data_IF_807019565191
#
_entry.id   IF_807019565191
#
_cell.length_a   1.000
_cell.length_b   1.000
_cell.length_c   1.000
_cell.angle_alpha   90.00
_cell.angle_beta   90.00
_cell.angle_gamma   90.00
#
_symmetry.space_group_name_H-M   'P 1'
#
loop_
_entity.id
_entity.type
_entity.pdbx_description
1 polymer ?
#
# COMPACT_ATOMS: atom_id res chain seq x y z
N UNK A 1 -38.45 31.05 30.25
CA UNK A 1 -39.19 30.16 29.02
C UNK A 1 -38.43 30.27 27.81
N UNK A 2 -38.47 29.12 27.52
CA UNK A 2 -37.58 27.94 26.17
C UNK A 2 -37.14 29.16 25.25
N UNK A 3 -36.00 28.22 24.74
CA UNK A 3 -35.17 28.89 23.41
C UNK A 3 -35.81 27.81 22.42
N UNK A 4 -35.70 28.56 20.64
CA UNK A 4 -35.25 27.86 19.29
C UNK A 4 -33.96 28.80 19.06
N UNK A 5 -32.84 27.99 18.80
CA UNK A 5 -31.47 28.01 18.00
C UNK A 5 -32.28 27.81 16.40
N UNK A 6 -31.66 28.54 15.74
CA UNK A 6 -31.77 28.53 13.95
C UNK A 6 -30.47 27.61 13.67
N UNK A 7 -31.09 26.29 13.38
CA UNK A 7 -30.19 25.26 12.53
C UNK A 7 -29.54 25.45 11.58
N UNK A 8 -28.13 25.55 11.79
CA UNK A 8 -27.28 25.49 10.44
C UNK A 8 -27.66 24.13 10.01
N UNK A 9 -27.47 23.92 8.45
CA UNK A 9 -27.37 22.87 7.34
C UNK A 9 -26.00 22.22 7.79
N UNK A 10 -25.96 20.97 8.97
CA UNK A 10 -24.83 20.78 8.47
C UNK A 10 -24.45 19.93 7.39
N UNK A 11 -23.53 20.17 5.96
CA UNK A 11 -23.34 19.70 5.00
C UNK A 11 -22.32 18.39 5.86
N UNK A 12 -22.81 17.18 5.03
CA UNK A 12 -22.54 15.95 5.80
C UNK A 12 -21.69 15.43 6.06
N UNK A 13 -20.82 15.13 7.50
CA UNK A 13 -19.55 15.30 8.19
C UNK A 13 -18.89 13.88 6.87
N UNK A 14 -17.66 14.57 6.23
CA UNK A 14 -16.82 13.44 5.52
C UNK A 14 -16.35 12.93 6.67
N UNK A 15 -16.88 11.25 6.54
CA UNK A 15 -16.24 10.11 7.44
C UNK A 15 -15.09 10.17 7.23
N UNK A 16 -14.46 10.90 8.11
CA UNK A 16 -13.23 10.82 8.20
C UNK A 16 -12.65 9.15 8.84
N UNK A 17 -12.37 8.30 7.48
CA UNK A 17 -11.90 7.04 7.95
C UNK A 17 -10.67 7.21 9.76
N UNK A 18 -11.06 7.02 10.40
CA UNK A 18 -10.80 6.68 11.45
C UNK A 18 -9.21 5.36 11.34
N UNK A 19 -8.43 5.70 11.14
CA UNK A 19 -7.09 4.87 10.34
C UNK A 19 -6.83 4.55 11.93
N UNK A 20 -6.39 3.06 12.08
CA UNK A 20 -5.55 2.75 13.16
C UNK A 20 -4.52 3.29 13.68
N UNK A 21 -4.64 3.39 15.09
CA UNK A 21 -3.26 4.10 15.93
C UNK A 21 -1.87 3.83 14.88
N UNK A 22 -1.20 4.94 14.38
CA UNK A 22 0.35 5.06 13.75
C UNK A 22 -0.07 4.47 12.26
N UNK A 23 -1.02 5.00 12.25
CA UNK A 23 -1.46 4.43 10.57
C UNK A 23 -1.35 5.99 9.66
N UNK A 24 -1.22 5.49 8.46
CA UNK A 24 -1.49 6.90 7.78
C UNK A 24 -2.85 7.04 6.60
N UNK A 25 -3.31 7.69 6.73
CA UNK A 25 -4.84 7.99 5.87
C UNK A 25 -4.09 8.74 4.58
N UNK A 26 -5.30 7.39 3.88
CA UNK A 26 -4.67 7.70 1.99
C UNK A 26 -5.86 9.09 1.77
N UNK A 27 -5.45 9.96 1.14
CA UNK A 27 -6.26 10.87 0.07
C UNK A 27 -7.19 10.11 -0.37
N UNK A 28 -8.37 10.47 -0.38
CA UNK A 28 -9.55 9.35 -1.22
C UNK A 28 -9.47 10.01 -2.92
N UNK A 29 -9.15 10.75 -3.13
CA UNK A 29 -8.93 11.65 -4.60
C UNK A 29 -7.51 10.97 -5.51
N UNK A 30 -7.06 10.05 -5.08
CA UNK A 30 -5.66 9.70 -5.77
C UNK A 30 -6.06 8.38 -6.32
N UNK A 31 -6.73 7.62 -6.11
CA UNK A 31 -7.73 6.33 -6.96
C UNK A 31 -7.00 5.07 -6.17
N UNK A 32 -6.72 5.43 -4.68
CA UNK A 32 -6.80 3.78 -4.06
C UNK A 32 -8.27 3.18 -3.71
N UNK A 33 -8.00 2.21 -3.52
CA UNK A 33 -9.06 1.63 -3.03
C UNK A 33 -8.64 0.95 -1.96
N UNK A 34 -7.98 1.68 -0.88
CA UNK A 34 -7.23 1.35 0.44
C UNK A 34 -8.11 3.07 1.23
N UNK A 35 -8.08 3.07 2.21
CA UNK A 35 -8.35 4.62 2.90
C UNK A 35 -7.18 4.48 3.75
N UNK A 36 -6.22 3.85 4.32
CA UNK A 36 -5.38 3.66 5.58
C UNK A 36 -4.31 2.71 5.11
N UNK A 37 -3.13 3.45 5.37
CA UNK A 37 -1.78 2.07 5.29
C UNK A 37 -0.80 2.38 6.46
N UNK A 38 -0.13 0.88 6.56
CA UNK A 38 0.68 0.83 7.55
C UNK A 38 1.85 0.39 7.53
N UNK A 39 2.98 1.28 8.05
CA UNK A 39 4.21 1.08 7.33
C UNK A 39 4.65 0.12 8.29
N UNK A 40 5.35 -1.24 8.15
CA UNK A 40 6.19 -1.85 9.14
C UNK A 40 7.21 -2.15 8.81
N UNK A 41 8.22 -1.99 9.50
CA UNK A 41 9.70 -1.84 9.45
C UNK A 41 10.36 -3.12 9.87
N UNK A 42 9.85 -4.22 10.48
CA UNK A 42 9.91 -5.46 11.30
C UNK A 42 9.81 -6.21 9.25
N UNK A 43 11.26 -6.69 9.77
CA UNK A 43 11.63 -7.11 8.13
C UNK A 43 10.98 -9.05 8.05
N UNK A 44 10.09 -9.19 6.90
CA UNK A 44 9.68 -10.35 6.84
C UNK A 44 9.37 -11.08 5.68
N UNK A 45 9.37 -12.18 5.14
CA UNK A 45 8.85 -12.74 4.14
C UNK A 45 7.64 -12.42 3.20
N UNK A 46 7.88 -12.46 2.00
CA UNK A 46 6.54 -11.74 1.36
C UNK A 46 5.24 -12.01 2.18
N UNK A 47 5.05 -13.72 2.05
CA UNK A 47 4.06 -14.02 2.56
C UNK A 47 3.41 -13.56 3.94
N UNK A 48 4.61 -13.92 4.57
CA UNK A 48 3.93 -13.53 5.82
C UNK A 48 3.85 -11.93 6.26
N UNK A 49 4.13 -11.34 5.46
CA UNK A 49 3.39 -10.05 5.07
C UNK A 49 2.72 -9.61 4.82
N UNK A 50 1.64 -10.80 4.01
CA UNK A 50 0.32 -10.78 3.51
C UNK A 50 -0.25 -11.18 4.27
N UNK A 51 0.18 -11.96 5.53
CA UNK A 51 -0.67 -12.66 5.99
C UNK A 51 -0.69 -11.69 7.32
N UNK A 52 0.19 -10.64 7.88
CA UNK A 52 0.15 -9.92 9.04
C UNK A 52 -0.74 -8.76 8.30
N UNK A 53 -0.50 -8.48 7.44
CA UNK A 53 -1.87 -7.62 6.76
C UNK A 53 -2.92 -7.87 6.93
N UNK A 54 -3.66 -9.23 6.79
CA UNK A 54 -5.02 -9.90 6.98
C UNK A 54 -5.13 -9.84 8.13
N UNK A 55 -4.42 -9.48 9.17
CA UNK A 55 -4.95 -9.35 10.68
C UNK A 55 -5.33 -8.05 11.21
N UNK A 56 -5.13 -7.26 10.67
CA UNK A 56 -5.74 -5.96 10.75
C UNK A 56 -6.58 -5.45 9.15
N UNK A 57 -7.32 -6.72 8.67
CA UNK A 57 -8.51 -7.02 7.98
C UNK A 57 -7.77 -6.29 6.50
N UNK A 58 -6.49 -6.18 6.34
CA UNK A 58 -5.98 -4.95 4.80
C UNK A 58 -5.41 -6.57 4.10
N UNK A 59 -4.39 -5.68 3.40
CA UNK A 59 -3.55 -6.84 2.52
C UNK A 59 -2.67 -5.83 2.01
N UNK A 60 -1.42 -6.58 1.33
CA UNK A 60 -0.42 -5.69 0.70
C UNK A 60 -0.91 -4.98 0.23
N UNK A 61 -0.73 -3.44 0.27
CA UNK A 61 -1.33 -2.42 -0.77
C UNK A 61 -0.62 -2.71 -2.19
N UNK A 62 -1.76 -2.66 -2.96
CA UNK A 62 -1.33 -2.58 -4.51
C UNK A 62 -1.63 -1.03 -4.81
N UNK A 63 -0.50 -0.80 -5.85
CA UNK A 63 0.18 0.81 -6.63
C UNK A 63 -0.84 0.54 -7.74
N UNK A 64 -2.10 1.73 -8.03
CA UNK A 64 -2.95 1.15 -9.38
C UNK A 64 -2.45 2.02 -10.08
N UNK A 65 -1.55 3.32 -9.36
CA UNK A 65 -1.12 4.55 -10.96
C UNK A 65 -0.06 5.46 -9.57
N UNK A 66 0.20 6.39 -10.38
CA UNK A 66 1.33 7.15 -10.17
C UNK A 66 1.24 8.15 -8.74
N UNK A 67 -0.04 8.44 -8.54
CA UNK A 67 -0.61 9.11 -7.41
C UNK A 67 -0.24 8.63 -6.45
N UNK A 68 -0.53 7.10 -5.83
CA UNK A 68 -0.62 6.09 -4.85
C UNK A 68 0.74 6.45 -5.07
N UNK A 69 1.61 5.83 -6.40
CA UNK A 69 3.09 5.39 -5.69
C UNK A 69 3.69 6.57 -5.27
N UNK A 70 3.97 8.20 -6.04
CA UNK A 70 4.11 9.11 -5.14
C UNK A 70 3.98 9.60 -3.68
N UNK A 71 2.44 9.57 -3.02
CA UNK A 71 1.92 9.18 -1.81
C UNK A 71 2.65 8.33 -0.74
N UNK A 72 2.69 6.93 -1.30
CA UNK A 72 3.29 5.47 -0.26
C UNK A 72 5.04 5.83 -0.46
N UNK A 73 5.59 6.56 -1.47
CA UNK A 73 7.43 6.72 -1.73
C UNK A 73 7.36 7.89 -0.59
N UNK A 74 6.60 9.43 -0.49
CA UNK A 74 6.52 10.05 0.42
C UNK A 74 6.82 9.34 1.77
N UNK A 75 5.49 8.85 2.03
CA UNK A 75 5.64 8.21 3.62
C UNK A 75 7.16 7.73 4.25
N UNK A 76 7.38 7.04 2.94
CA UNK A 76 8.57 6.13 3.32
C UNK A 76 9.83 7.10 3.60
N UNK A 77 9.77 7.92 2.54
CA UNK A 77 11.06 9.06 2.82
C UNK A 77 10.98 9.77 4.11
N UNK A 78 9.61 9.89 4.83
CA UNK A 78 9.15 11.01 5.89
C UNK A 78 9.53 10.27 7.04
N UNK A 79 9.24 9.12 6.87
CA UNK A 79 9.49 8.07 8.09
C UNK A 79 10.83 7.99 7.90
N UNK A 80 12.12 8.32 7.19
CA UNK A 80 13.46 8.16 7.34
C UNK A 80 14.27 6.81 6.96
N UNK A 81 12.87 6.04 6.91
CA UNK A 81 13.76 4.97 6.49
C UNK A 81 14.38 4.37 5.04
N UNK A 82 15.64 3.82 5.29
CA UNK A 82 16.67 3.71 4.56
C UNK A 82 15.75 2.08 3.27
N UNK A 83 14.95 1.45 4.24
CA UNK A 83 14.73 0.30 3.90
C UNK A 83 13.51 0.32 2.30
N UNK A 84 14.15 -1.17 2.33
CA UNK A 84 12.74 -1.12 0.96
C UNK A 84 11.50 -2.32 1.08
N UNK A 85 10.38 -1.98 0.72
CA UNK A 85 8.82 -2.36 0.94
C UNK A 85 8.30 -2.98 0.10
N UNK A 86 7.77 -3.65 0.22
CA UNK A 86 7.37 -4.70 0.03
C UNK A 86 6.07 -4.15 -0.37
N UNK A 87 5.20 -3.86 -1.57
CA UNK A 87 3.33 -4.16 -1.85
C UNK A 87 2.76 -5.21 -2.38
N UNK A 88 1.90 -4.78 -2.52
CA UNK A 88 0.54 -6.06 -3.19
C UNK A 88 1.11 -6.46 -4.93
N UNK A 89 2.26 -6.93 -5.10
CA UNK A 89 2.47 -7.07 -6.72
C UNK A 89 3.52 -8.27 -6.52
N UNK A 90 3.29 -9.08 -7.42
CA UNK A 90 3.86 -10.46 -7.49
C UNK A 90 3.85 -11.47 -9.00
N UNK A 91 4.82 -12.26 -9.24
CA UNK A 91 4.17 -12.64 -10.82
C UNK A 91 4.67 -14.16 -10.21
N UNK A 92 4.17 -14.47 -8.86
CA UNK A 92 4.07 -15.90 -8.18
C UNK A 92 3.21 -16.98 -8.89
N UNK A 93 2.47 -16.37 -10.06
CA UNK A 93 1.17 -16.92 -10.48
C UNK A 93 1.25 -16.65 -12.23
N UNK A 94 2.80 -16.87 -12.82
CA UNK A 94 3.29 -17.31 -13.98
C UNK A 94 3.92 -15.80 -14.42
N UNK A 95 4.33 -15.58 -15.53
CA UNK A 95 5.33 -14.64 -16.06
C UNK A 95 4.76 -13.43 -15.97
N UNK A 96 3.42 -12.91 -15.36
CA UNK A 96 2.27 -12.18 -15.66
C UNK A 96 2.40 -11.23 -13.93
N UNK A 97 2.92 -9.79 -13.97
CA UNK A 97 2.51 -9.13 -12.29
C UNK A 97 1.23 -9.00 -12.36
N UNK A 98 1.12 -9.65 -11.19
CA UNK A 98 0.01 -9.41 -10.48
C UNK A 98 -0.62 -8.84 -9.00
N UNK A 99 -1.66 -8.20 -8.68
CA UNK A 99 -2.10 -8.07 -7.29
C UNK A 99 -1.82 -9.40 -6.59
N UNK A 100 -1.66 -9.32 -5.68
CA UNK A 100 -1.70 -10.69 -4.53
C UNK A 100 -2.73 -10.69 -4.36
N UNK A 101 -3.56 -9.96 -3.81
CA UNK A 101 -4.81 -10.19 -3.28
C UNK A 101 -5.74 -10.17 -4.08
N UNK A 102 -6.63 -9.98 -4.88
CA UNK A 102 -7.50 -10.62 -5.72
C UNK A 102 -6.46 -11.05 -7.29
N UNK A 103 -5.72 -10.89 -7.44
CA UNK A 103 -4.92 -11.56 -8.86
C UNK A 103 -5.07 -10.71 -10.23
N UNK A 104 -5.31 -9.25 -10.17
CA UNK A 104 -5.82 -8.59 -11.06
C UNK A 104 -4.46 -7.72 -11.47
N UNK A 105 -4.71 -7.88 -12.60
CA UNK A 105 -3.48 -7.11 -13.65
C UNK A 105 -3.24 -6.00 -13.24
N UNK A 106 -1.76 -5.78 -13.04
CA UNK A 106 -1.22 -4.55 -12.67
C UNK A 106 -0.95 -3.75 -13.91
N UNK A 107 -1.43 -2.13 -14.30
CA UNK A 107 -1.51 -1.43 -15.40
C UNK A 107 -0.27 -0.62 -15.41
N UNK A 108 -0.30 0.04 -13.85
CA UNK A 108 1.06 0.92 -13.43
C UNK A 108 2.29 0.01 -13.56
N UNK A 109 2.93 0.67 -13.59
CA UNK A 109 4.68 0.36 -13.19
C UNK A 109 5.71 1.88 -13.10
N UNK A 110 6.52 1.68 -12.23
CA UNK A 110 7.91 2.75 -12.01
C UNK A 110 9.25 1.82 -11.75
N UNK A 111 8.89 0.44 -12.55
CA UNK A 111 10.29 0.05 -12.44
C UNK A 111 11.55 0.65 -12.75
N UNK A 112 12.53 0.53 -11.83
CA UNK A 112 13.90 1.39 -12.04
C UNK A 112 14.30 0.39 -13.37
N UNK A 113 14.78 0.62 -13.77
CA UNK A 113 15.61 0.43 -15.16
C UNK A 113 16.73 -1.19 -15.12
N UNK A 114 16.78 -2.41 -15.39
CA UNK A 114 17.25 -3.36 -15.36
C UNK A 114 16.34 -3.78 -13.97
N UNK A 115 15.37 -3.48 -13.44
CA UNK A 115 14.36 -4.02 -11.71
C UNK A 115 13.92 -4.90 -12.40
N UNK A 116 13.23 -4.83 -13.33
CA UNK A 116 12.24 -6.26 -14.09
C UNK A 116 13.25 -7.27 -13.78
N UNK A 117 12.89 -8.80 -13.13
CA UNK A 117 13.67 -9.76 -13.84
C UNK A 117 13.20 -10.59 -14.91
N UNK A 118 13.44 -10.35 -15.46
CA UNK A 118 13.78 -12.10 -16.29
C UNK A 118 14.30 -13.40 -15.37
N UNK A 119 13.43 -14.50 -15.03
CA UNK A 119 13.31 -15.01 -14.04
C UNK A 119 12.70 -16.59 -14.23
N UNK A 120 13.29 -17.66 -13.53
CA UNK A 120 11.91 -18.74 -13.80
C UNK A 120 11.79 -18.88 -12.25
N UNK A 121 11.65 -18.18 -11.28
CA UNK A 121 11.21 -18.03 -9.74
C UNK A 121 10.18 -17.26 -9.64
N UNK A 122 9.42 -17.67 -8.39
CA UNK A 122 8.28 -16.42 -7.72
C UNK A 122 9.52 -14.92 -7.27
N UNK A 123 8.87 -13.88 -7.77
CA UNK A 123 9.39 -12.52 -7.37
C UNK A 123 8.34 -11.69 -6.75
N UNK A 124 8.28 -11.06 -6.23
CA UNK A 124 7.97 -9.74 -5.46
C UNK A 124 8.32 -8.80 -5.19
N UNK A 125 7.60 -7.87 -5.87
CA UNK A 125 8.04 -6.53 -6.21
C UNK A 125 8.07 -5.21 -4.72
N UNK A 126 8.83 -4.56 -4.66
CA UNK A 126 9.13 -3.53 -3.52
C UNK A 126 9.02 -2.29 -4.10
N UNK A 127 8.86 -1.21 -3.06
CA UNK A 127 8.88 0.16 -3.29
C UNK A 127 9.53 0.94 -2.85
N UNK A 128 10.91 1.93 -2.90
CA UNK A 128 12.06 2.96 -2.78
C UNK A 128 11.26 3.70 -2.50
N UNK A 129 11.74 4.76 -1.43
CA UNK A 129 11.26 5.82 -0.56
C UNK A 129 11.74 7.25 -1.95
N UNK A 130 12.59 6.68 -2.82
CA UNK A 130 12.32 7.84 -4.49
C UNK A 130 11.50 7.58 -5.07
N UNK A 131 10.77 6.23 -4.91
CA UNK A 131 9.10 6.29 -6.02
C UNK A 131 10.02 4.90 -6.71
N UNK A 132 10.95 4.43 -6.86
CA UNK A 132 11.42 3.63 -7.66
C UNK A 132 10.95 1.92 -7.34
N UNK A 133 10.68 0.91 -7.99
CA UNK A 133 10.25 -0.32 -7.78
C UNK A 133 11.51 -1.36 -8.25
N UNK A 134 11.59 -2.03 -7.27
CA UNK A 134 12.50 -3.11 -7.91
C UNK A 134 11.94 -4.56 -7.54
N UNK A 135 12.36 -5.50 -7.46
CA UNK A 135 12.02 -6.94 -7.25
C UNK A 135 12.97 -7.68 -6.54
N UNK A 136 12.52 -8.88 -6.55
CA UNK A 136 13.43 -9.73 -5.18
C UNK A 136 12.56 -10.72 -5.06
N UNK A 137 13.49 -12.14 -4.92
CA UNK A 137 12.79 -13.43 -4.65
C UNK A 137 11.97 -13.45 -3.37
N UNK A 138 10.62 -13.75 -3.57
CA UNK A 138 9.62 -13.46 -2.69
C UNK A 138 10.18 -14.26 -0.69
N UNK A 139 11.16 -15.20 -0.86
CA UNK A 139 11.90 -15.17 0.34
C UNK A 139 12.88 -14.79 0.79
N UNK A 140 13.06 -13.21 0.18
CA UNK A 140 13.84 -12.45 1.31
C UNK A 140 13.00 -11.85 1.94
N UNK A 141 13.75 -11.28 3.35
CA UNK A 141 12.85 -10.76 3.95
C UNK A 141 13.20 -8.88 4.08
N UNK A 142 11.92 -8.08 3.68
CA UNK A 142 12.01 -6.74 3.93
C UNK A 142 10.65 -6.41 4.60
N UNK A 143 11.57 -4.89 4.71
CA UNK A 143 9.60 -4.31 5.17
C UNK A 143 8.45 -4.34 4.44
N UNK A 144 7.55 -4.09 4.65
CA UNK A 144 6.06 -3.71 4.24
C UNK A 144 5.18 -2.79 4.23
N UNK A 145 3.97 -2.55 3.30
CA UNK A 145 3.00 -1.99 3.75
C UNK A 145 1.74 -2.43 3.27
N UNK A 146 0.97 -2.58 4.64
CA UNK A 146 -0.54 -3.22 4.29
C UNK A 146 -1.85 -1.65 4.48
N UNK A 147 -2.26 -2.22 3.34
CA UNK A 147 -3.66 -0.90 3.24
C UNK A 147 -4.66 -1.71 3.86
N UNK A 148 -5.33 -1.28 4.08
CA UNK A 148 -6.80 -1.37 5.01
C UNK A 148 -7.96 -0.41 4.48
N UNK A 149 -8.83 -0.90 3.99
CA UNK A 149 -10.17 -0.63 3.83
C UNK A 149 -11.10 0.19 4.42
N UNK A 150 -11.74 0.74 4.70
CA UNK A 150 -13.11 1.22 5.44
C UNK A 150 -13.58 0.09 6.15
N UNK A 151 -13.44 0.32 7.84
CA UNK A 151 -14.39 -0.73 8.49
C UNK A 151 -16.48 -0.51 8.16
#
# INVERSE_FOLDING_TARGET
MSFIHQGAIHKPDVVVSDCPDGSYSIPQDIGSKYNCVILTTNLTYFAQAEQACSYVRGHLIPIPNGYVNTFLAGLISDSGSDSNFFFGMTNMVGEIWKNVNDGSNMTFSNWITGSTPMGNYPLCAYLQGNGGWGSVHCHYQLAYMCGVPDS
#
